data_IF_243904884779
#
_entry.id   IF_243904884779
#
_cell.length_a   1.000
_cell.length_b   1.000
_cell.length_c   1.000
_cell.angle_alpha   90.00
_cell.angle_beta   90.00
_cell.angle_gamma   90.00
#
_symmetry.space_group_name_H-M   'P 1'
#
loop_
_entity.id
_entity.type
_entity.pdbx_description
1 polymer ?
#
# COMPACT_ATOMS: atom_id res chain seq x y z
N UNK A 1 -7.10 -5.44 19.14
CA UNK A 1 -6.37 -4.57 18.36
C UNK A 1 -7.43 -4.65 17.33
N UNK A 2 -8.70 -3.63 16.83
CA UNK A 2 -8.75 -3.42 15.64
C UNK A 2 -7.95 -3.50 14.55
N UNK A 3 -8.78 -3.29 13.13
CA UNK A 3 -8.40 -3.16 11.76
C UNK A 3 -7.00 -1.31 12.11
N UNK A 4 -7.69 -0.84 12.82
CA UNK A 4 -6.89 0.27 12.64
C UNK A 4 -5.86 0.65 13.82
N UNK A 5 -5.82 0.00 14.94
CA UNK A 5 -4.46 -0.03 16.14
C UNK A 5 -3.30 -0.86 14.77
N UNK A 6 -3.69 -1.87 14.04
CA UNK A 6 -2.91 -2.56 13.24
C UNK A 6 -2.39 -1.24 11.78
N UNK A 7 -2.94 -0.60 11.50
CA UNK A 7 -2.87 0.63 10.60
C UNK A 7 -1.74 1.59 11.11
N UNK A 8 -1.66 1.66 12.29
CA UNK A 8 -1.02 2.63 12.57
C UNK A 8 0.56 1.87 13.18
N UNK A 9 0.00 0.89 13.80
CA UNK A 9 1.37 -0.32 13.70
C UNK A 9 2.11 -0.58 12.60
N UNK A 10 1.22 -0.90 11.36
CA UNK A 10 2.17 -0.98 10.08
C UNK A 10 2.91 0.40 9.29
N UNK A 11 2.54 1.53 9.83
CA UNK A 11 2.59 2.82 9.56
C UNK A 11 4.50 3.05 10.38
N UNK A 12 4.46 2.49 11.28
CA UNK A 12 6.08 2.47 12.27
C UNK A 12 6.81 1.07 11.76
N UNK A 13 6.34 0.02 11.73
CA UNK A 13 6.52 -1.31 11.42
C UNK A 13 7.69 -0.84 10.06
N UNK A 14 6.84 -0.29 8.47
CA UNK A 14 7.66 -0.38 7.20
C UNK A 14 8.32 0.96 7.67
N UNK A 15 9.14 1.98 8.47
CA UNK A 15 10.12 2.92 8.82
C UNK A 15 10.81 2.26 9.95
N UNK A 16 10.47 0.96 10.35
CA UNK A 16 11.79 0.94 11.72
C UNK A 16 12.08 -0.89 11.34
N UNK A 17 11.25 -1.18 10.49
CA UNK A 17 11.56 -2.71 9.96
C UNK A 17 12.39 -2.61 9.13
N UNK A 18 12.79 -3.82 8.41
CA UNK A 18 13.25 -4.46 7.08
C UNK A 18 12.09 -5.33 6.65
N UNK A 19 11.89 -4.87 5.14
CA UNK A 19 10.49 -5.60 4.88
C UNK A 19 10.61 -7.13 5.13
N UNK A 20 11.50 -7.76 4.97
CA UNK A 20 11.22 -9.34 5.53
C UNK A 20 10.56 -9.62 6.88
N UNK A 21 11.48 -8.62 7.44
CA UNK A 21 10.58 -8.98 8.88
C UNK A 21 9.42 -8.04 9.24
N UNK A 22 8.89 -6.84 8.33
CA UNK A 22 7.58 -6.66 7.72
C UNK A 22 6.49 -7.65 7.77
N UNK A 23 6.96 -8.04 6.50
CA UNK A 23 5.90 -9.49 5.77
C UNK A 23 5.98 -10.85 6.75
N UNK A 24 6.89 -11.16 7.35
CA UNK A 24 6.91 -11.87 8.48
C UNK A 24 5.73 -11.79 9.84
N UNK A 25 6.05 -10.50 10.36
CA UNK A 25 5.25 -10.48 11.16
C UNK A 25 3.65 -10.20 10.27
N UNK A 26 2.83 -9.56 9.60
CA UNK A 26 1.51 -9.82 8.92
C UNK A 26 1.33 -11.17 8.45
N UNK A 27 2.07 -11.77 8.08
CA UNK A 27 1.91 -13.55 7.70
C UNK A 27 1.63 -14.01 9.53
N UNK A 28 2.43 -13.95 10.08
CA UNK A 28 2.11 -14.30 11.52
C UNK A 28 0.85 -13.98 12.29
N UNK A 29 0.26 -12.51 11.79
CA UNK A 29 -0.78 -12.13 12.20
C UNK A 29 -1.78 -13.08 11.61
N UNK A 30 -1.85 -13.27 10.29
CA UNK A 30 -3.23 -14.22 9.66
C UNK A 30 -3.20 -15.04 10.09
N UNK A 31 -1.36 -16.31 10.44
CA UNK A 31 -1.62 -17.68 10.56
C UNK A 31 -2.59 -17.62 12.28
N UNK A 32 -2.37 -16.65 12.79
CA UNK A 32 -2.92 -16.77 13.82
C UNK A 32 -4.24 -16.06 14.06
N UNK A 33 -4.94 -15.39 12.95
CA UNK A 33 -6.20 -14.92 12.87
C UNK A 33 -6.93 -15.74 12.64
N UNK A 34 -6.27 -16.53 10.96
CA UNK A 34 -7.45 -16.91 9.78
C UNK A 34 -6.81 -18.43 9.70
N UNK A 35 -5.51 -18.86 10.19
CA UNK A 35 -5.19 -19.88 10.13
C UNK A 35 -4.13 -20.70 8.96
N UNK A 36 -2.90 -21.23 8.82
CA UNK A 36 -2.42 -21.19 8.17
C UNK A 36 -2.04 -21.51 7.02
N UNK A 37 -3.50 -21.94 6.40
CA UNK A 37 -3.65 -22.60 4.75
C UNK A 37 -3.95 -21.21 4.31
N UNK A 38 -4.82 -20.08 5.24
CA UNK A 38 -4.87 -18.97 4.17
C UNK A 38 -4.13 -18.01 4.17
N UNK A 39 -2.79 -17.55 5.14
CA UNK A 39 -1.50 -17.10 4.84
C UNK A 39 -1.23 -17.64 3.62
N UNK A 40 -0.89 -19.09 3.40
CA UNK A 40 -0.42 -19.29 2.24
C UNK A 40 -1.22 -19.62 0.86
N UNK A 41 -2.33 -19.29 1.27
CA UNK A 41 -3.28 -18.42 0.48
C UNK A 41 -2.66 -17.75 -0.63
N UNK A 42 -2.88 -16.51 0.51
CA UNK A 42 -2.37 -14.89 -0.02
C UNK A 42 -0.90 -15.11 -0.43
N UNK A 43 0.32 -15.88 0.72
CA UNK A 43 1.55 -15.89 -0.08
C UNK A 43 1.98 -15.92 -1.30
N UNK A 44 1.05 -17.18 -1.94
CA UNK A 44 1.54 -17.76 -3.31
C UNK A 44 0.55 -17.06 -4.24
N UNK A 45 0.20 -15.98 -4.37
CA UNK A 45 -0.27 -15.47 -4.87
C UNK A 45 0.79 -14.86 -6.06
N UNK A 46 0.85 -14.78 -7.39
CA UNK A 46 2.02 -14.11 -7.94
C UNK A 46 1.59 -12.90 -8.19
N UNK A 47 2.91 -12.10 -8.16
CA UNK A 47 2.92 -11.12 -8.01
C UNK A 47 3.58 -9.67 -8.85
N UNK A 48 4.21 -10.43 -9.90
CA UNK A 48 5.33 -10.40 -10.64
C UNK A 48 4.89 -9.26 -12.05
N UNK A 49 3.45 -9.64 -12.39
CA UNK A 49 3.08 -8.47 -13.69
C UNK A 49 2.77 -7.52 -12.63
N UNK A 50 1.70 -7.15 -11.52
CA UNK A 50 1.57 -6.42 -10.93
C UNK A 50 2.94 -5.42 -10.56
N UNK A 51 3.76 -6.13 -10.35
CA UNK A 51 5.49 -5.55 -9.79
C UNK A 51 5.99 -4.67 -10.73
N UNK A 52 5.44 -5.38 -12.49
CA UNK A 52 6.11 -4.71 -13.23
C UNK A 52 4.86 -3.26 -13.74
N UNK A 53 4.20 -3.38 -13.53
CA UNK A 53 3.09 -2.10 -14.18
C UNK A 53 3.25 -1.13 -13.18
N UNK A 54 3.63 -1.79 -11.38
CA UNK A 54 3.62 -0.65 -10.77
C UNK A 54 4.76 0.09 -10.74
N UNK A 55 6.16 -1.09 -11.68
CA UNK A 55 7.23 -0.12 -11.82
C UNK A 55 7.62 1.07 -12.83
N UNK A 56 6.78 0.57 -14.11
CA UNK A 56 6.32 0.98 -15.20
C UNK A 56 5.36 2.57 -14.53
N UNK A 57 4.26 2.23 -13.31
CA UNK A 57 3.56 3.65 -13.50
C UNK A 57 4.57 4.49 -12.48
N UNK A 58 5.32 4.00 -11.73
CA UNK A 58 5.87 4.95 -10.96
C UNK A 58 7.02 5.54 -11.51
N UNK A 59 7.80 5.10 -12.60
CA UNK A 59 8.72 6.00 -13.14
C UNK A 59 7.81 6.86 -13.99
N UNK A 60 7.32 6.62 -14.48
CA UNK A 60 6.31 7.90 -15.58
C UNK A 60 5.64 9.02 -14.72
N UNK A 61 5.34 8.83 -13.27
CA UNK A 61 4.73 9.36 -12.26
C UNK A 61 5.74 10.47 -12.07
N UNK A 62 7.00 9.77 -12.00
CA UNK A 62 8.46 10.55 -11.58
C UNK A 62 8.57 11.38 -12.65
N UNK A 63 7.96 11.15 -13.66
CA UNK A 63 8.77 12.28 -14.80
C UNK A 63 7.76 13.69 -15.16
N UNK A 64 6.40 13.05 -14.49
CA UNK A 64 5.25 14.06 -14.49
C UNK A 64 5.43 15.09 -13.24
N UNK A 65 5.71 14.09 -12.20
CA UNK A 65 5.81 15.35 -11.04
C UNK A 65 7.63 15.71 -11.06
N UNK A 66 8.17 15.82 -11.65
CA UNK A 66 9.52 16.45 -12.53
C UNK A 66 8.86 17.60 -13.10
N UNK A 67 8.25 17.65 -14.27
CA UNK A 67 7.79 18.74 -14.70
C UNK A 67 6.48 20.38 -13.80
N UNK A 68 6.24 19.51 -12.79
CA UNK A 68 4.97 19.86 -11.80
C UNK A 68 5.43 20.83 -10.90
N UNK A 69 4.77 20.99 -9.91
CA UNK A 69 5.06 21.75 -8.66
C UNK A 69 4.77 20.57 -8.01
N UNK A 70 4.75 19.00 -8.07
CA UNK A 70 4.51 17.68 -7.15
C UNK A 70 5.09 17.92 -5.83
N UNK A 71 4.43 18.02 -5.10
CA UNK A 71 4.47 17.85 -3.39
C UNK A 71 5.13 16.60 -2.97
N UNK A 72 3.89 15.63 -3.52
CA UNK A 72 3.66 13.88 -3.41
C UNK A 72 3.72 13.20 -4.39
N UNK A 73 3.73 11.76 -4.24
CA UNK A 73 3.24 10.95 -5.26
C UNK A 73 2.19 9.79 -4.35
N UNK A 74 1.06 9.99 -4.36
CA UNK A 74 0.39 8.75 -3.83
C UNK A 74 -0.26 7.52 -4.15
N UNK A 75 0.22 6.57 -3.99
CA UNK A 75 -0.14 5.04 -4.73
C UNK A 75 -1.66 4.52 -3.84
N UNK A 76 -2.39 4.97 -4.27
CA UNK A 76 -4.22 4.17 -4.11
C UNK A 76 -4.11 2.78 -4.69
N UNK A 77 -4.68 2.22 -4.16
CA UNK A 77 -5.29 0.44 -4.50
C UNK A 77 -6.52 0.67 -3.68
N UNK A 78 -7.58 -0.07 -4.69
CA UNK A 78 -8.77 -0.28 -4.40
C UNK A 78 -9.14 -1.99 -4.46
N UNK A 79 -9.33 -2.19 -2.95
CA UNK A 79 -9.47 -3.29 -2.29
C UNK A 79 -10.32 -4.52 -2.67
N UNK A 80 -11.55 -3.89 -3.20
CA UNK A 80 -12.50 -4.51 -3.73
C UNK A 80 -12.98 -4.13 -4.86
N UNK A 81 -12.32 -4.03 -6.29
CA UNK A 81 -12.02 -3.24 -7.32
C UNK A 81 -10.96 -4.09 -7.59
N UNK A 82 -10.63 -5.54 -8.06
CA UNK A 82 -9.65 -5.93 -8.84
C UNK A 82 -8.55 -5.26 -8.56
N UNK A 83 -8.33 -4.96 -7.09
CA UNK A 83 -6.78 -4.41 -6.58
C UNK A 83 -6.72 -3.28 -7.56
N UNK A 84 -7.07 -3.20 -8.52
CA UNK A 84 -6.51 -1.08 -9.43
C UNK A 84 -5.96 -0.46 -7.97
N UNK A 85 -5.05 0.12 -9.12
CA UNK A 85 -4.44 0.78 -8.48
C UNK A 85 -3.92 2.10 -9.48
N UNK A 86 -3.95 3.40 -8.69
CA UNK A 86 -3.38 4.47 -9.78
C UNK A 86 -1.66 5.27 -8.41
N UNK A 87 -1.38 5.87 -9.31
CA UNK A 87 0.02 6.70 -8.62
C UNK A 87 -0.95 8.19 -8.98
N UNK A 88 -0.93 9.08 -8.13
CA UNK A 88 -1.51 10.32 -8.24
C UNK A 88 -0.62 11.57 -7.78
N UNK A 89 -0.64 12.21 -8.30
CA UNK A 89 0.73 13.66 -8.01
C UNK A 89 -0.49 14.74 -7.53
N UNK A 90 0.01 14.89 -6.52
CA UNK A 90 -0.58 15.91 -5.66
C UNK A 90 0.31 17.66 -5.36
N UNK A 91 0.05 18.33 -5.24
CA UNK A 91 0.50 19.31 -5.04
C UNK A 91 0.65 20.00 -3.66
N UNK A 92 -0.26 19.40 -2.76
CA UNK A 92 0.03 19.50 -1.34
C UNK A 92 0.69 18.53 -0.54
N UNK A 93 0.93 18.32 0.56
CA UNK A 93 1.47 17.50 1.25
C UNK A 93 1.09 17.69 2.72
N UNK A 94 1.10 16.92 3.74
CA UNK A 94 1.17 17.27 5.13
C UNK A 94 2.13 15.94 5.59
N UNK A 95 2.71 16.58 6.82
CA UNK A 95 3.79 15.06 7.66
C UNK A 95 2.68 14.37 8.29
N UNK A 96 3.21 13.12 8.64
CA UNK A 96 2.26 12.49 9.49
C UNK A 96 2.16 13.04 10.32
N UNK A 97 2.99 13.71 11.38
CA UNK A 97 2.22 14.32 12.66
C UNK A 97 1.20 15.28 12.45
N UNK A 98 1.12 15.95 11.57
CA UNK A 98 -0.07 16.72 11.03
C UNK A 98 -1.79 16.04 11.07
N UNK A 99 -1.53 14.65 11.07
CA UNK A 99 -2.61 13.89 11.29
C UNK A 99 -4.09 14.24 10.12
N UNK A 100 -3.68 15.04 8.73
CA UNK A 100 -4.47 15.25 7.61
C UNK A 100 -3.89 15.07 6.60
N UNK A 101 -5.39 14.35 6.05
CA UNK A 101 -4.76 13.86 4.97
C UNK A 101 -5.62 13.48 3.54
N UNK A 102 -6.15 15.22 4.01
CA UNK A 102 -6.79 16.24 2.48
C UNK A 102 -6.13 16.21 1.89
N UNK A 103 -4.68 16.47 1.72
CA UNK A 103 -3.98 16.37 0.26
C UNK A 103 -4.09 15.56 -0.59
N UNK A 104 -4.88 14.35 -0.63
CA UNK A 104 -4.64 13.08 -1.30
C UNK A 104 -5.98 13.32 -2.14
N UNK A 105 -6.74 14.22 -1.54
CA UNK A 105 -8.04 14.55 -2.56
C UNK A 105 -8.23 15.15 -3.82
N UNK A 106 -6.91 15.54 -3.98
CA UNK A 106 -6.63 16.65 -5.14
C UNK A 106 -5.29 16.31 -5.39
N UNK A 107 -5.54 15.85 -7.07
CA UNK A 107 -4.26 15.74 -7.72
C UNK A 107 -4.73 16.46 -8.82
N UNK A 108 -2.98 16.91 -9.82
CA UNK A 108 -3.05 17.36 -11.38
C UNK A 108 -2.90 16.30 -12.28
N UNK A 109 -2.39 15.06 -11.86
CA UNK A 109 -2.12 14.19 -12.99
C UNK A 109 -2.49 12.63 -12.07
N UNK A 110 -2.65 11.69 -13.15
CA UNK A 110 -2.83 10.07 -12.43
C UNK A 110 -2.09 9.33 -13.80
N UNK A 111 -1.78 8.29 -13.07
CA UNK A 111 -1.12 7.25 -13.82
C UNK A 111 -1.49 5.66 -13.29
N UNK A 112 -1.56 5.02 -13.98
CA UNK A 112 -2.29 3.47 -14.33
C UNK A 112 -1.07 2.71 -13.41
N UNK A 113 -1.36 2.05 -11.89
CA UNK A 113 -0.47 1.27 -11.40
C UNK A 113 -1.28 -0.22 -11.28
N UNK A 114 -1.52 -0.64 -12.24
CA UNK A 114 -1.40 -2.07 -12.17
C UNK A 114 -3.10 -2.21 -11.98
N UNK A 115 -2.95 -3.72 -11.68
CA UNK A 115 -4.11 -4.41 -10.81
C UNK A 115 -3.86 -5.91 -10.09
N UNK A 116 -4.36 -6.67 -9.37
CA UNK A 116 -4.02 -7.81 -9.10
C UNK A 116 -5.34 -8.63 -8.32
N UNK A 117 -6.02 -8.93 -9.47
CA UNK A 117 -7.52 -9.50 -9.17
C UNK A 117 -7.50 -10.80 -8.21
N UNK A 118 -6.18 -11.40 -8.29
CA UNK A 118 -6.35 -12.51 -7.20
C UNK A 118 -6.35 -11.80 -5.89
N UNK A 119 -5.82 -10.57 -5.41
CA UNK A 119 -6.26 -10.19 -3.99
C UNK A 119 -7.39 -9.95 -3.58
N UNK A 120 -7.78 -9.37 -4.98
CA UNK A 120 -9.44 -8.80 -4.79
C UNK A 120 -10.23 -9.91 -4.34
N UNK A 121 -10.01 -10.89 -5.22
CA UNK A 121 -10.91 -11.96 -4.95
C UNK A 121 -11.16 -12.76 -3.44
N UNK A 122 -9.88 -13.05 -2.79
CA UNK A 122 -9.44 -12.49 -1.31
C UNK A 122 -9.88 -12.30 -0.56
N UNK A 123 -10.53 -11.18 -1.14
CA UNK A 123 -11.05 -10.16 -0.23
C UNK A 123 -12.41 -10.00 -0.17
N UNK A 124 -12.99 -9.98 -1.34
CA UNK A 124 -14.77 -9.85 -1.37
C UNK A 124 -15.00 -11.57 -0.98
N UNK A 125 -14.00 -12.68 -0.84
CA UNK A 125 -14.40 -13.95 -0.06
C UNK A 125 -14.65 -13.32 1.18
N UNK A 126 -14.16 -12.68 2.27
CA UNK A 126 -13.60 -12.44 3.48
C UNK A 126 -14.25 -11.04 4.26
N UNK A 127 -14.38 -10.52 3.09
CA UNK A 127 -14.55 -8.97 3.61
C UNK A 127 -13.46 -7.74 4.38
N UNK A 128 -13.79 -7.24 4.71
CA UNK A 128 -12.82 -5.76 5.47
C UNK A 128 -12.26 -6.82 6.66
N UNK A 129 -12.97 -6.63 8.12
CA UNK A 129 -12.65 -6.46 9.19
C UNK A 129 -13.81 -7.59 10.13
N UNK A 130 -14.84 -7.74 9.54
CA UNK A 130 -16.06 -8.27 10.61
C UNK A 130 -15.57 -9.87 11.07
N UNK A 131 -14.71 -10.41 11.10
CA UNK A 131 -14.44 -11.63 11.57
C UNK A 131 -12.65 -12.03 11.66
N UNK A 132 -12.40 -12.77 12.62
CA UNK A 132 -10.88 -12.67 12.58
C UNK A 132 -10.29 -13.37 11.20
N UNK A 133 -11.15 -14.23 10.78
CA UNK A 133 -10.28 -14.50 9.69
C UNK A 133 -10.43 -13.41 8.48
N UNK A 134 -11.61 -12.48 8.43
CA UNK A 134 -11.44 -11.46 7.53
C UNK A 134 -10.46 -10.67 7.74
N UNK A 135 -10.10 -9.92 9.22
CA UNK A 135 -8.99 -8.74 9.89
C UNK A 135 -8.03 -9.68 9.91
N UNK A 136 -7.38 -10.88 9.84
CA UNK A 136 -6.42 -11.77 9.21
C UNK A 136 -6.06 -11.87 7.82
N UNK A 137 -6.91 -11.80 7.11
CA UNK A 137 -6.85 -11.74 5.77
C UNK A 137 -6.13 -10.40 5.08
N UNK A 138 -6.80 -9.51 5.52
CA UNK A 138 -7.02 -7.78 4.98
C UNK A 138 -5.66 -7.45 5.41
N UNK A 139 -5.55 -7.81 6.15
CA UNK A 139 -3.97 -7.02 7.26
C UNK A 139 -2.93 -8.34 6.35
N UNK A 140 -2.75 -9.27 5.68
CA UNK A 140 -1.83 -9.61 5.27
C UNK A 140 -1.14 -9.31 3.67
N UNK A 141 -3.19 -8.79 3.26
CA UNK A 141 -3.12 -8.38 1.89
C UNK A 141 -2.73 -7.34 1.66
N UNK A 142 -2.81 -6.24 2.32
CA UNK A 142 -2.07 -4.81 3.13
C UNK A 142 -0.60 -5.04 2.93
N UNK A 143 -0.47 -5.95 3.69
CA UNK A 143 1.08 -6.17 4.17
C UNK A 143 2.02 -6.31 2.53
N UNK A 144 1.40 -7.08 2.11
CA UNK A 144 2.05 -8.06 0.83
C UNK A 144 2.15 -6.96 -0.15
N UNK A 145 0.81 -5.84 -0.25
CA UNK A 145 0.92 -4.78 -1.37
C UNK A 145 1.92 -3.97 -0.65
N UNK A 146 1.79 -3.39 0.60
CA UNK A 146 3.08 -2.64 1.01
C UNK A 146 4.37 -2.87 0.70
N UNK A 147 4.32 -4.44 1.25
CA UNK A 147 6.08 -5.02 1.23
C UNK A 147 6.08 -5.02 -0.36
N UNK A 148 5.56 -5.05 -1.55
CA UNK A 148 6.09 -5.18 -3.05
C UNK A 148 6.05 -3.80 -3.48
N UNK A 149 5.06 -2.49 -3.03
CA UNK A 149 5.63 -1.39 -3.34
C UNK A 149 6.78 -1.00 -2.74
N UNK A 150 6.70 -1.09 -1.61
CA UNK A 150 8.46 -0.85 -1.21
C UNK A 150 9.63 -0.72 -1.58
N UNK A 151 9.24 -2.90 -2.03
CA UNK A 151 10.50 -2.53 -2.80
C UNK A 151 11.20 -2.49 -3.85
N UNK A 152 10.02 -1.44 -4.76
CA UNK A 152 9.77 -0.87 -6.17
C UNK A 152 10.45 0.15 -5.48
N UNK A 153 10.41 1.33 -4.43
CA UNK A 153 10.58 2.55 -4.23
C UNK A 153 11.82 2.74 -3.32
N UNK A 154 12.08 1.15 -3.03
CA UNK A 154 13.46 1.62 -2.72
C UNK A 154 14.67 1.86 -3.35
N UNK A 155 14.21 1.11 -5.25
CA UNK A 155 15.78 1.67 -6.04
C UNK A 155 15.33 3.15 -6.83
N UNK A 156 14.52 4.05 -6.00
CA UNK A 156 14.40 5.26 -6.92
C UNK A 156 15.08 6.16 -6.19
N UNK A 157 15.34 6.85 -6.48
CA UNK A 157 16.37 7.85 -6.31
C UNK A 157 15.08 9.03 -6.88
N UNK A 158 14.44 9.79 -5.14
CA UNK A 158 13.77 11.02 -5.59
C UNK A 158 13.91 11.43 -3.63
N UNK A 159 13.59 12.98 -3.91
CA UNK A 159 13.59 14.02 -3.36
C UNK A 159 11.57 13.90 -2.85
N UNK A 160 10.91 13.70 -4.04
CA UNK A 160 9.51 13.95 -3.42
C UNK A 160 9.09 12.28 -2.76
N UNK A 161 8.25 13.04 -1.78
CA UNK A 161 7.70 12.22 -0.92
C UNK A 161 6.53 11.31 -1.50
N UNK A 162 7.18 9.67 -1.00
CA UNK A 162 6.08 8.61 -1.53
C UNK A 162 5.17 8.05 -0.57
N UNK A 163 3.92 8.08 -1.00
CA UNK A 163 2.82 7.35 0.15
C UNK A 163 2.14 6.42 -0.29
N UNK A 164 1.14 5.70 0.38
CA UNK A 164 0.10 4.12 -0.23
C UNK A 164 -0.55 4.27 0.77
N UNK A 165 -2.13 3.71 0.12
CA UNK A 165 -2.71 3.43 1.40
C UNK A 165 -4.37 3.08 0.12
N UNK A 166 -4.84 1.75 0.70
CA UNK A 166 -6.24 1.72 0.25
C UNK A 166 -6.96 2.44 -0.01
N UNK A 167 -7.94 2.31 -1.18
CA UNK A 167 -8.89 3.63 -0.81
C UNK A 167 -9.77 3.30 0.26
N UNK A 168 -9.76 4.94 0.96
CA UNK A 168 -10.49 5.18 2.43
C UNK A 168 -9.71 5.00 3.27
N UNK A 169 -8.09 4.62 2.79
CA UNK A 169 -7.50 4.53 4.23
C UNK A 169 -7.06 5.80 5.22
N UNK A 170 -7.46 6.27 6.47
CA UNK A 170 -6.52 7.05 7.35
C UNK A 170 -6.14 6.53 8.58
N UNK A 171 -4.59 6.89 8.75
CA UNK A 171 -3.95 7.49 8.34
C UNK A 171 -3.31 6.67 6.74
N UNK A 172 -3.14 7.85 5.48
CA UNK A 172 -1.98 7.26 4.58
C UNK A 172 -0.56 6.88 5.14
N UNK A 173 -0.34 5.99 4.52
CA UNK A 173 0.98 5.38 4.73
C UNK A 173 2.08 6.06 4.35
N UNK A 174 3.23 6.53 4.67
CA UNK A 174 4.59 7.28 4.33
C UNK A 174 5.65 6.04 4.58
N UNK A 175 6.12 5.79 3.18
CA UNK A 175 7.03 5.03 2.57
C UNK A 175 8.44 5.32 2.57
N UNK A 176 8.35 6.42 1.94
CA UNK A 176 9.68 7.46 1.60
C UNK A 176 9.14 8.51 2.15
N UNK A 177 9.96 9.45 2.90
CA UNK A 177 9.76 10.86 2.80
C UNK A 177 11.24 11.63 2.31
N UNK A 178 11.20 13.05 2.25
CA UNK A 178 12.12 13.84 2.20
C UNK A 178 13.25 13.62 3.01
N UNK A 179 14.21 13.56 2.03
CA UNK A 179 15.91 13.37 3.07
C UNK A 179 16.55 14.59 3.58
#
# INVERSE_FOLDING_TARGET
>A
MDIFDYLEEMQKDILECSLAAFEKKYYAVCVEKSGKNEAIKIQKVNMDEYRESMKDGISQALKLAAKGSAKVIYFEYDMDNGWNSNFFICDDYKELFEEDDEWACDWFEEVNGGSLEEFSEIYLENGFNSTNKALGNTLYLIARTVVLFSSVCQKIETNIPICIAFHDQDPIMRVKNEG
#
